data_IF_182269400728
#
_entry.id   IF_182269400728
#
_cell.length_a   1.000
_cell.length_b   1.000
_cell.length_c   1.000
_cell.angle_alpha   90.00
_cell.angle_beta   90.00
_cell.angle_gamma   90.00
#
_symmetry.space_group_name_H-M   'P 1'
#
loop_
_entity.id
_entity.type
_entity.pdbx_description
1 polymer ?
#
# COMPACT_ATOMS: atom_id res chain seq x y z
N UNK A 1 -12.72 -3.21 9.14
CA UNK A 1 -12.16 -1.66 7.90
C UNK A 1 -11.11 -2.86 7.91
N UNK A 2 -10.69 -2.46 6.52
CA UNK A 2 -9.20 -2.77 6.11
C UNK A 2 -8.14 -2.84 6.78
N UNK A 3 -7.84 -1.31 7.11
CA UNK A 3 -6.44 -1.30 7.80
C UNK A 3 -6.78 -1.51 9.03
N UNK A 4 -7.39 -1.84 10.27
CA UNK A 4 -8.16 -2.05 11.26
C UNK A 4 -7.47 -3.53 11.72
N UNK A 5 -8.53 -4.31 10.73
CA UNK A 5 -8.46 -5.55 10.47
C UNK A 5 -7.68 -6.68 9.83
N UNK A 6 -6.17 -5.97 8.95
CA UNK A 6 -6.00 -6.69 8.03
C UNK A 6 -4.28 -5.96 8.13
N UNK A 7 -4.49 -4.69 7.99
CA UNK A 7 -3.11 -4.12 8.18
C UNK A 7 -2.52 -3.89 9.65
N UNK A 8 -3.18 -2.96 10.39
CA UNK A 8 -2.40 -2.72 12.19
C UNK A 8 -1.67 -4.38 12.53
N UNK A 9 -2.76 -5.30 12.63
CA UNK A 9 -2.30 -6.40 13.31
C UNK A 9 -0.98 -6.93 12.66
N UNK A 10 -0.48 -6.76 11.37
CA UNK A 10 0.87 -6.90 10.94
C UNK A 10 1.41 -6.22 11.27
N UNK A 11 1.45 -4.80 11.09
CA UNK A 11 2.24 -3.50 11.33
C UNK A 11 1.77 -2.65 12.60
N UNK A 12 1.84 -3.47 13.85
CA UNK A 12 1.37 -2.47 15.21
C UNK A 12 2.30 -1.21 15.37
N UNK A 13 3.29 -1.47 14.75
CA UNK A 13 4.07 -0.48 14.94
C UNK A 13 4.13 0.79 14.92
N UNK A 14 3.31 0.82 13.48
CA UNK A 14 2.49 2.15 12.91
C UNK A 14 2.74 1.78 11.38
N UNK A 15 1.52 2.90 10.72
CA UNK A 15 1.18 2.60 9.65
C UNK A 15 0.22 4.26 9.12
N UNK A 16 0.86 4.41 7.98
CA UNK A 16 0.51 5.77 7.78
C UNK A 16 -0.23 6.12 6.34
N UNK A 17 -1.55 6.36 6.36
CA UNK A 17 -2.44 6.65 5.25
C UNK A 17 -2.48 7.97 4.42
N UNK A 18 -2.85 7.99 3.35
CA UNK A 18 -3.68 9.26 3.00
C UNK A 18 -4.08 9.44 1.43
N UNK A 19 -4.63 10.19 1.66
CA UNK A 19 -5.74 10.32 0.13
C UNK A 19 -4.59 10.87 -0.84
N UNK A 20 -4.72 10.12 -2.20
CA UNK A 20 -3.92 10.93 -3.57
C UNK A 20 -4.74 11.53 -4.76
N UNK A 21 -4.30 11.98 -5.47
CA UNK A 21 -5.06 11.44 -7.14
C UNK A 21 -4.10 11.22 -7.42
N UNK A 22 -4.05 10.43 -8.27
CA UNK A 22 -3.33 9.79 -9.38
C UNK A 22 -3.82 9.97 -11.12
N UNK A 23 -3.01 10.62 -12.00
CA UNK A 23 -3.15 11.11 -13.10
C UNK A 23 -2.40 10.19 -13.94
N UNK A 24 -3.04 9.68 -14.87
CA UNK A 24 -1.95 8.90 -16.47
C UNK A 24 -2.68 8.77 -17.63
N UNK A 25 -2.01 8.48 -18.50
CA UNK A 25 -2.31 8.82 -20.09
C UNK A 25 -3.04 7.42 -20.69
N UNK A 26 -4.40 7.50 -20.51
CA UNK A 26 -4.95 6.42 -21.00
C UNK A 26 -4.85 5.94 -22.10
N UNK A 27 -5.55 4.56 -22.80
CA UNK A 27 -4.78 3.94 -24.20
C UNK A 27 -5.22 4.71 -25.47
N UNK A 28 -6.24 5.79 -25.40
CA UNK A 28 -6.91 6.80 -26.37
C UNK A 28 -6.14 8.58 -26.35
N UNK A 29 -5.27 8.34 -25.56
CA UNK A 29 -4.55 9.11 -25.24
C UNK A 29 -4.69 10.76 -24.31
N UNK A 30 -5.72 10.12 -23.71
CA UNK A 30 -6.66 11.11 -23.10
C UNK A 30 -6.21 10.64 -21.78
N UNK A 31 -5.88 11.88 -20.39
CA UNK A 31 -5.23 11.87 -19.33
C UNK A 31 -6.55 11.28 -18.61
N UNK A 32 -6.27 10.14 -17.69
CA UNK A 32 -7.39 9.51 -16.61
C UNK A 32 -6.65 10.03 -15.22
N UNK A 33 -7.73 10.80 -14.70
CA UNK A 33 -7.94 10.51 -13.12
C UNK A 33 -8.91 10.03 -11.71
N UNK A 34 -7.55 9.20 -11.31
CA UNK A 34 -8.56 8.31 -9.95
C UNK A 34 -7.74 8.80 -8.54
N UNK A 35 -8.58 8.81 -7.85
CA UNK A 35 -8.77 8.53 -6.55
C UNK A 35 -7.74 7.30 -5.90
N UNK A 36 -6.64 7.59 -5.25
CA UNK A 36 -6.08 6.35 -4.13
C UNK A 36 -5.99 6.22 -3.11
N UNK A 37 -5.57 5.72 -2.65
CA UNK A 37 -4.93 5.53 -1.23
C UNK A 37 -3.54 5.36 -1.42
N UNK A 38 -2.49 6.06 -0.65
CA UNK A 38 -0.80 5.50 -0.29
C UNK A 38 -1.15 5.50 0.90
N UNK A 39 -0.40 3.69 1.00
CA UNK A 39 -0.08 3.10 2.61
C UNK A 39 1.25 3.01 3.05
N UNK A 40 1.50 3.61 3.58
CA UNK A 40 3.21 3.96 3.98
C UNK A 40 3.53 2.76 5.56
N UNK A 41 4.46 2.06 5.48
CA UNK A 41 4.74 0.72 5.96
C UNK A 41 6.15 1.06 6.42
N UNK A 42 6.56 1.25 7.47
CA UNK A 42 7.94 1.49 8.12
C UNK A 42 8.25 0.49 9.04
N UNK A 43 9.04 -0.79 8.54
CA UNK A 43 9.44 -1.93 9.19
C UNK A 43 11.34 -2.20 9.33
N UNK A 44 11.46 -2.98 9.90
CA UNK A 44 12.73 -4.01 9.36
C UNK A 44 12.75 -5.06 8.52
N UNK A 45 14.25 -5.36 8.62
CA UNK A 45 14.51 -6.43 7.56
C UNK A 45 14.09 -7.62 7.70
N UNK A 46 13.05 -7.85 8.66
CA UNK A 46 13.01 -9.45 8.73
C UNK A 46 12.19 -9.78 7.79
N UNK A 47 12.57 -11.13 7.23
CA UNK A 47 11.69 -11.82 6.09
C UNK A 47 10.15 -12.02 6.25
N UNK A 48 9.64 -12.17 7.56
CA UNK A 48 8.28 -12.19 7.97
C UNK A 48 7.76 -10.90 7.55
N UNK A 49 8.02 -9.61 7.35
CA UNK A 49 7.85 -8.63 6.84
C UNK A 49 7.39 -8.30 5.58
N UNK A 50 8.34 -8.95 4.89
CA UNK A 50 7.75 -9.34 3.40
C UNK A 50 6.42 -9.88 3.14
N UNK A 51 6.90 -11.06 3.86
CA UNK A 51 5.60 -11.95 3.68
C UNK A 51 3.67 -11.35 4.04
N UNK A 52 3.81 -10.73 5.37
CA UNK A 52 2.85 -9.59 5.85
C UNK A 52 2.69 -8.68 4.90
N UNK A 53 3.56 -8.08 4.06
CA UNK A 53 3.02 -7.05 2.51
C UNK A 53 2.72 -8.19 1.63
N UNK A 54 2.74 -8.81 1.45
CA UNK A 54 2.47 -9.73 0.09
C UNK A 54 0.87 -9.97 0.51
N UNK A 55 0.43 -10.77 1.98
CA UNK A 55 -0.55 -10.65 2.25
C UNK A 55 -1.46 -9.80 2.19
N UNK A 56 -1.12 -8.43 2.39
CA UNK A 56 -1.77 -7.22 2.50
C UNK A 56 -2.63 -7.01 1.39
N UNK A 57 -1.31 -6.95 0.11
CA UNK A 57 -1.81 -7.08 -1.08
C UNK A 57 -2.83 -7.82 -1.71
N UNK A 58 -2.60 -9.46 -1.28
CA UNK A 58 -3.44 -10.49 -1.73
C UNK A 58 -5.01 -10.00 -1.24
N UNK A 59 -4.95 -9.63 -0.01
CA UNK A 59 -6.20 -9.05 1.33
C UNK A 59 -6.98 -7.94 0.21
N UNK A 60 -6.36 -6.59 0.15
CA UNK A 60 -6.43 -5.78 -0.62
C UNK A 60 -6.92 -6.22 -2.14
N UNK A 61 -6.41 -7.05 -3.13
CA UNK A 61 -7.08 -7.01 -4.29
C UNK A 61 -8.40 -8.48 -4.07
N UNK A 62 -8.15 -8.97 -3.33
CA UNK A 62 -9.53 -9.62 -3.03
C UNK A 62 -10.90 -8.99 -2.40
N UNK A 63 -10.19 -8.05 -1.74
CA UNK A 63 -11.89 -7.64 -1.05
C UNK A 63 -12.05 -6.47 -1.69
N UNK A 64 -11.32 -5.68 -3.02
CA UNK A 64 -11.68 -4.52 -3.04
C UNK A 64 -11.48 -4.60 -5.07
N UNK A 65 -11.48 -5.90 -5.50
CA UNK A 65 -11.68 -6.57 -6.63
C UNK A 65 -10.79 -5.73 -7.68
N UNK A 66 -9.34 -5.27 -7.34
CA UNK A 66 -8.45 -4.76 -7.65
C UNK A 66 -7.27 -5.89 -8.31
N UNK A 67 -6.77 -4.88 -9.55
CA UNK A 67 -5.93 -5.84 -10.35
C UNK A 67 -4.93 -5.69 -9.91
N UNK A 68 -4.69 -4.65 -9.69
CA UNK A 68 -2.95 -4.09 -9.49
C UNK A 68 -2.89 -3.41 -7.62
N UNK A 69 -1.58 -3.42 -7.83
CA UNK A 69 -1.23 -2.82 -6.27
C UNK A 69 -0.11 -2.33 -6.52
N UNK A 70 0.19 -1.03 -6.78
CA UNK A 70 1.63 -0.58 -6.91
C UNK A 70 2.45 -0.53 -5.77
N UNK A 71 3.25 -1.23 -5.45
CA UNK A 71 4.62 -1.06 -4.03
C UNK A 71 5.88 -0.22 -4.41
N UNK A 72 6.05 0.48 -3.77
CA UNK A 72 7.34 0.84 -3.53
C UNK A 72 8.13 0.74 -2.70
N UNK A 73 9.42 0.47 -2.28
CA UNK A 73 10.13 -0.04 -1.31
C UNK A 73 11.94 0.62 -1.44
N UNK A 74 11.97 1.24 -0.13
CA UNK A 74 13.81 1.83 -0.33
C UNK A 74 14.06 1.71 1.30
N UNK A 75 15.50 1.99 1.57
CA UNK A 75 16.08 1.97 2.82
C UNK A 75 16.19 3.16 3.51
N UNK A 76 15.96 3.31 4.36
CA UNK A 76 15.55 4.65 4.85
C UNK A 76 16.81 4.27 6.54
N UNK A 77 16.88 5.46 6.80
CA UNK A 77 17.43 5.61 8.06
C UNK A 77 16.75 6.65 9.17
N UNK A 78 16.58 5.77 10.76
CA UNK A 78 14.77 6.39 11.00
C UNK A 78 15.78 7.16 12.34
N UNK A 79 15.30 8.32 13.04
CA UNK A 79 15.57 9.05 13.89
C UNK A 79 14.22 9.46 14.90
N UNK A 80 14.20 9.02 15.93
CA UNK A 80 12.97 8.85 16.67
C UNK A 80 13.58 10.54 17.83
#
# INVERSE_FOLDING_TARGET
MFLREVVTPRFPDGLSVWHATGQWRGTDGRPITESTFVLSLVHGREPSFEASVRDIISEYKARFQQEAVLRVKSHVCISL
#
